data_IF_130182477152
#
_entry.id   IF_130182477152
#
_cell.length_a   1.000
_cell.length_b   1.000
_cell.length_c   1.000
_cell.angle_alpha   90.00
_cell.angle_beta   90.00
_cell.angle_gamma   90.00
#
_symmetry.space_group_name_H-M   'P 1'
#
loop_
_entity.id
_entity.type
_entity.pdbx_description
1 polymer ?
#
# COMPACT_ATOMS: atom_id res chain seq x y z
N UNK A 1 1.32 14.58 8.52
CA UNK A 1 0.76 14.44 8.56
C UNK A 1 0.23 13.79 10.22
N UNK A 2 -1.08 13.84 10.59
CA UNK A 2 -1.38 13.18 12.35
C UNK A 2 -2.46 12.41 12.29
N UNK A 3 -3.11 11.28 13.09
CA UNK A 3 -4.19 10.97 13.36
C UNK A 3 -5.43 11.91 13.59
N UNK A 4 -6.91 12.12 12.96
CA UNK A 4 -7.21 13.62 13.04
C UNK A 4 -7.21 14.36 12.31
N UNK A 5 -6.26 14.96 11.66
CA UNK A 5 -6.17 15.79 10.08
C UNK A 5 -6.83 15.54 9.50
N UNK A 6 -7.67 16.71 8.94
CA UNK A 6 -9.24 16.60 8.23
C UNK A 6 -8.09 16.81 6.53
N UNK A 7 -8.37 15.35 5.72
CA UNK A 7 -8.23 15.14 4.83
C UNK A 7 -9.08 15.24 3.65
N UNK A 8 -8.84 15.40 2.47
CA UNK A 8 -9.47 15.67 1.12
C UNK A 8 -8.98 14.64 0.19
N UNK A 9 -9.92 13.88 -0.58
CA UNK A 9 -9.58 12.84 -1.75
C UNK A 9 -10.39 13.55 -2.80
N UNK A 10 -9.32 13.40 -4.05
CA UNK A 10 -9.77 14.28 -5.41
C UNK A 10 -9.29 13.80 -6.58
N UNK A 11 -10.49 13.13 -7.40
CA UNK A 11 -10.01 12.90 -8.25
C UNK A 11 -11.30 12.55 -9.53
N UNK A 12 -11.75 11.54 -10.78
CA UNK A 12 -12.60 11.81 -11.42
C UNK A 12 -12.81 10.05 -11.17
N UNK A 13 -14.21 10.36 -10.24
CA UNK A 13 -15.07 8.68 -10.28
C UNK A 13 -16.03 8.74 -11.30
N UNK A 14 -15.74 7.50 -12.20
CA UNK A 14 -16.96 7.28 -13.03
C UNK A 14 -16.83 8.32 -14.53
N UNK A 15 -15.65 8.98 -14.28
CA UNK A 15 -15.38 10.14 -15.90
C UNK A 15 -16.13 11.41 -15.46
N UNK A 16 -16.96 11.15 -14.73
CA UNK A 16 -17.80 12.84 -14.20
C UNK A 16 -16.96 14.00 -13.46
N UNK A 17 -16.38 14.75 -13.94
CA UNK A 17 -15.86 15.99 -13.74
C UNK A 17 -15.21 16.14 -12.40
N UNK A 18 -14.20 16.36 -12.37
CA UNK A 18 -13.21 15.88 -10.79
C UNK A 18 -14.63 15.78 -9.69
N UNK A 19 -14.42 14.82 -8.62
CA UNK A 19 -15.13 14.92 -7.54
C UNK A 19 -14.25 14.85 -6.09
N UNK A 20 -14.40 15.23 -5.31
CA UNK A 20 -14.27 15.74 -4.25
C UNK A 20 -14.78 14.75 -2.97
N UNK A 21 -13.93 13.87 -1.92
CA UNK A 21 -14.73 13.92 -0.82
C UNK A 21 -14.02 13.68 0.72
N UNK A 22 -14.78 14.31 1.55
CA UNK A 22 -13.58 14.71 2.77
C UNK A 22 -13.57 13.49 3.60
N UNK A 23 -13.00 13.83 4.41
CA UNK A 23 -12.26 12.62 5.64
C UNK A 23 -11.44 13.19 6.65
N UNK A 24 -11.27 12.31 7.57
CA UNK A 24 -9.77 12.50 8.48
C UNK A 24 -8.51 11.53 8.30
N UNK A 25 -7.53 11.70 8.80
CA UNK A 25 -6.66 10.42 8.72
C UNK A 25 -6.89 9.49 10.09
N UNK A 26 -7.63 8.64 10.09
CA UNK A 26 -7.74 7.30 10.60
C UNK A 26 -6.61 6.88 11.39
N UNK A 27 -5.62 6.61 10.95
CA UNK A 27 -4.38 5.74 11.25
C UNK A 27 -3.28 5.76 10.43
N UNK A 28 -2.05 5.70 10.64
CA UNK A 28 -0.94 5.65 10.39
C UNK A 28 0.26 4.54 10.22
N UNK A 29 0.18 4.35 9.53
CA UNK A 29 2.14 3.21 9.73
C UNK A 29 1.26 1.78 9.37
N UNK A 30 0.06 1.31 8.84
CA UNK A 30 -0.14 -0.18 8.74
C UNK A 30 0.47 -0.42 7.46
N UNK A 31 0.56 -1.28 7.49
CA UNK A 31 0.62 -2.32 6.29
C UNK A 31 -0.68 -3.09 5.98
N UNK A 32 -0.85 -2.89 4.37
CA UNK A 32 -2.11 -3.23 4.23
C UNK A 32 -2.04 -4.18 2.95
N UNK A 33 -2.17 -5.57 2.38
CA UNK A 33 -2.32 -6.13 1.49
C UNK A 33 -3.41 -6.01 0.73
N UNK A 34 -2.95 -6.26 -0.49
CA UNK A 34 -4.16 -6.13 -2.13
C UNK A 34 -4.45 -7.98 -2.03
N UNK A 35 -5.54 -8.09 -2.79
CA UNK A 35 -5.96 -9.82 -2.77
C UNK A 35 -5.12 -9.82 -3.65
N UNK A 36 -4.13 -8.89 -4.35
CA UNK A 36 -3.50 -9.44 -5.57
C UNK A 36 -1.86 -9.91 -5.17
N UNK A 37 -1.74 -9.87 -3.58
CA UNK A 37 -0.39 -10.06 -3.23
C UNK A 37 0.26 -8.31 -3.02
N UNK A 38 0.05 -7.36 -3.64
CA UNK A 38 0.70 -6.33 -3.48
C UNK A 38 0.40 -5.88 -2.03
N UNK A 39 1.55 -4.93 -1.80
CA UNK A 39 1.05 -4.01 -0.21
C UNK A 39 1.75 -2.95 -0.39
N UNK A 40 0.58 -2.03 0.55
CA UNK A 40 0.89 -0.82 0.93
C UNK A 40 1.90 -0.88 2.38
N UNK A 41 3.03 -0.48 2.12
CA UNK A 41 3.50 -0.26 3.62
C UNK A 41 3.48 1.05 3.97
N UNK A 42 3.41 1.74 5.13
CA UNK A 42 3.18 2.58 6.17
C UNK A 42 1.81 3.14 5.65
N UNK A 43 0.83 2.82 5.42
CA UNK A 43 -0.62 3.42 4.68
C UNK A 43 -0.84 4.40 5.63
N UNK A 44 -1.02 5.45 4.56
CA UNK A 44 -2.80 6.82 5.47
C UNK A 44 -3.84 6.17 5.35
N UNK A 45 -4.22 5.77 6.34
CA UNK A 45 -5.89 5.64 6.49
C UNK A 45 -6.63 6.83 6.72
N UNK A 46 -8.02 6.77 5.85
CA UNK A 46 -8.34 7.53 5.59
C UNK A 46 -9.83 7.28 5.77
N UNK A 47 -10.84 8.36 6.59
CA UNK A 47 -12.19 7.77 6.40
C UNK A 47 -13.29 8.79 5.23
N UNK A 48 -12.56 9.45 4.57
CA UNK A 48 -12.86 9.96 3.34
C UNK A 48 -13.14 8.93 2.02
N UNK A 49 -14.49 9.06 1.55
CA UNK A 49 -14.40 7.78 0.62
C UNK A 49 -13.81 7.39 -0.28
N UNK A 50 -13.50 7.03 -1.04
CA UNK A 50 -12.47 6.26 -1.98
C UNK A 50 -13.64 5.31 -2.57
N UNK A 51 -13.64 5.68 -3.88
CA UNK A 51 -14.48 5.31 -5.13
C UNK A 51 -13.61 4.91 -6.52
N UNK A 52 -14.20 4.14 -7.17
CA UNK A 52 -13.53 4.22 -8.61
C UNK A 52 -13.34 5.26 -9.34
N UNK A 53 -11.85 5.61 -9.34
CA UNK A 53 -11.70 7.21 -10.14
C UNK A 53 -11.12 7.81 -9.43
N UNK A 54 -11.47 7.86 -8.03
CA UNK A 54 -10.45 8.55 -7.11
C UNK A 54 -9.47 8.21 -6.45
N UNK A 55 -9.15 6.49 -6.74
CA UNK A 55 -8.11 5.83 -6.69
C UNK A 55 -7.15 6.43 -7.27
N UNK A 56 -5.75 6.40 -7.27
CA UNK A 56 -4.88 7.20 -8.25
C UNK A 56 -5.00 8.55 -7.86
N UNK A 57 -5.80 9.57 -7.44
CA UNK A 57 -5.98 10.39 -7.36
C UNK A 57 -5.12 11.27 -6.47
N UNK A 58 -5.26 12.71 -5.57
CA UNK A 58 -4.80 13.09 -4.99
C UNK A 58 -5.34 13.12 -3.36
N UNK A 59 -4.63 12.49 -2.08
CA UNK A 59 -5.29 13.11 -1.09
C UNK A 59 -4.48 13.78 -0.41
N UNK A 60 -5.28 15.40 0.08
CA UNK A 60 -4.59 16.27 0.22
C UNK A 60 -4.66 16.76 1.45
N UNK A 61 -4.38 17.67 2.83
CA UNK A 61 -4.73 18.22 3.57
C UNK A 61 -5.34 19.75 3.16
N UNK A 62 -5.70 20.41 4.54
CA UNK A 62 -6.28 21.58 4.51
C UNK A 62 -5.82 22.74 3.91
N UNK A 63 -4.42 22.44 3.41
CA UNK A 63 -3.02 23.97 3.09
C UNK A 63 -3.10 23.63 1.38
N UNK A 64 -3.91 22.25 0.87
CA UNK A 64 -3.49 22.01 -0.21
C UNK A 64 -2.38 21.20 -1.06
N UNK A 65 -1.77 20.30 0.70
CA UNK A 65 -0.13 19.58 0.42
C UNK A 65 -0.84 18.33 -0.10
N UNK A 66 -0.40 17.28 -1.19
CA UNK A 66 -0.54 16.35 -1.22
C UNK A 66 0.39 15.16 0.00
N UNK A 67 -0.68 14.39 0.53
CA UNK A 67 -0.18 13.71 1.68
C UNK A 67 0.01 12.40 1.58
N UNK A 68 -0.74 11.80 0.20
CA UNK A 68 -1.10 11.00 -0.04
C UNK A 68 -1.67 10.67 -1.57
N UNK A 69 -1.89 9.09 -2.06
CA UNK A 69 -2.43 8.86 -3.05
C UNK A 69 -3.70 7.60 -2.65
N UNK A 70 -5.04 7.79 -2.43
CA UNK A 70 -5.77 6.65 -2.59
C UNK A 70 -5.64 5.68 -3.43
N UNK A 71 -5.41 4.21 -2.79
CA UNK A 71 -5.07 3.47 -3.52
C UNK A 71 -6.50 2.18 -3.43
N UNK A 72 -6.87 1.99 -2.01
CA UNK A 72 -7.27 0.78 -1.41
C UNK A 72 -8.38 0.89 -0.43
N UNK A 73 -9.46 0.36 -0.64
CA UNK A 73 -10.34 -0.03 0.57
C UNK A 73 -10.34 -1.04 1.34
N UNK A 74 -10.98 -1.07 2.53
CA UNK A 74 -11.04 -2.41 3.15
C UNK A 74 -12.51 -3.31 2.97
N UNK A 75 -12.36 -4.43 2.68
CA UNK A 75 -13.44 -5.14 3.05
C UNK A 75 -13.87 -5.99 3.96
N UNK A 76 -15.48 -5.70 4.03
CA UNK A 76 -15.61 -5.81 5.07
C UNK A 76 -15.33 -7.82 5.07
N UNK A 77 -15.05 -8.63 6.11
CA UNK A 77 -15.04 -10.24 5.56
C UNK A 77 -16.46 -10.94 5.99
N UNK A 78 -17.17 -10.38 6.83
CA UNK A 78 -18.59 -10.98 6.65
C UNK A 78 -19.79 -10.65 5.39
N UNK A 79 -19.59 -9.80 5.01
CA UNK A 79 -20.15 -9.23 4.05
C UNK A 79 -19.82 -9.40 2.56
N UNK A 80 -18.65 -9.72 2.21
CA UNK A 80 -18.09 -9.47 1.36
C UNK A 80 -18.17 -8.18 0.32
N UNK A 81 -18.35 -7.84 1.06
CA UNK A 81 -18.68 -5.83 0.35
C UNK A 81 -17.57 -4.79 0.92
N UNK A 82 -16.86 -3.62 0.52
CA UNK A 82 -16.43 -2.63 0.56
C UNK A 82 -16.96 -2.09 2.27
N UNK A 83 -15.86 -1.94 3.01
CA UNK A 83 -15.97 -1.11 4.67
C UNK A 83 -16.35 0.09 4.26
N UNK A 84 -17.28 0.56 4.50
CA UNK A 84 -17.20 2.01 4.57
C UNK A 84 -16.72 2.53 5.59
N UNK A 85 -16.08 3.82 5.00
CA UNK A 85 -15.09 4.98 6.16
C UNK A 85 -13.84 3.95 6.02
N UNK A 86 -13.30 3.13 5.79
CA UNK A 86 -11.98 2.68 5.84
C UNK A 86 -11.08 2.81 4.52
N UNK A 87 -10.67 3.93 4.10
CA UNK A 87 -9.77 3.59 2.75
C UNK A 87 -8.21 4.14 3.20
N UNK A 88 -7.71 3.60 2.35
CA UNK A 88 -6.38 3.44 2.43
C UNK A 88 -5.52 4.54 0.91
N UNK A 89 -4.45 4.90 1.41
CA UNK A 89 -3.81 5.57 0.71
C UNK A 89 -1.98 5.85 0.61
N UNK A 90 -1.31 5.59 -0.58
CA UNK A 90 -0.05 5.31 -0.44
C UNK A 90 0.79 6.52 0.00
N UNK A 91 1.49 6.94 0.88
CA UNK A 91 2.39 8.05 1.47
C UNK A 91 2.52 8.93 0.34
N UNK A 92 2.53 9.88 0.28
CA UNK A 92 3.45 11.07 -0.79
C UNK A 92 4.78 11.08 -0.57
N UNK A 93 5.71 10.73 0.39
CA UNK A 93 7.19 10.35 0.67
C UNK A 93 7.49 9.44 -0.25
N UNK A 94 6.57 8.08 -0.26
CA UNK A 94 6.70 6.86 -1.13
C UNK A 94 6.31 7.11 -2.02
N UNK A 95 5.39 8.05 -2.91
CA UNK A 95 5.48 8.14 -3.96
C UNK A 95 6.08 9.26 -4.97
N UNK A 96 7.14 10.00 -3.87
CA UNK A 96 7.76 11.02 -4.35
C UNK A 96 9.27 9.90 -4.53
N UNK A 97 9.57 9.16 -3.63
CA UNK A 97 10.78 8.59 -4.14
C UNK A 97 10.49 7.08 -5.26
N UNK A 98 9.29 6.54 -5.66
CA UNK A 98 9.43 5.89 -6.42
C UNK A 98 9.30 6.30 -7.56
N UNK A 99 8.10 7.44 -8.15
CA UNK A 99 8.48 8.17 -8.64
C UNK A 99 9.51 8.96 -9.58
N UNK A 100 10.32 9.44 -8.63
CA UNK A 100 11.64 9.91 -8.46
C UNK A 100 12.81 8.79 -9.89
N UNK A 101 12.57 7.46 -9.35
CA UNK A 101 13.04 6.38 -9.62
C UNK A 101 12.78 5.97 -10.83
N UNK A 102 11.26 5.86 -11.02
CA UNK A 102 11.08 5.70 -12.56
C UNK A 102 11.37 6.89 -13.80
N UNK A 103 11.19 8.02 -13.12
CA UNK A 103 11.77 8.54 -14.07
C UNK A 103 12.97 8.90 -14.58
N UNK A 104 13.97 8.57 -13.42
CA UNK A 104 15.13 8.73 -14.47
C UNK A 104 16.06 7.32 -14.35
N UNK A 105 15.57 6.56 -14.06
CA UNK A 105 15.84 4.82 -14.48
C UNK A 105 15.13 4.11 -15.12
N UNK A 106 13.85 4.55 -15.71
CA UNK A 106 12.61 3.55 -15.99
C UNK A 106 12.18 2.25 -15.33
N UNK A 107 12.45 2.29 -14.09
CA UNK A 107 12.05 1.20 -12.96
C UNK A 107 12.20 1.59 -11.67
N UNK A 108 11.92 0.97 -10.83
CA UNK A 108 12.34 1.22 -9.20
C UNK A 108 13.65 0.13 -9.14
N UNK A 109 14.70 1.05 -8.81
CA UNK A 109 16.05 0.35 -8.73
C UNK A 109 16.44 0.04 -6.81
N UNK A 110 15.43 0.83 -5.92
CA UNK A 110 15.58 0.75 -4.73
C UNK A 110 14.01 0.63 -4.35
N UNK A 111 13.68 -0.73 -3.58
CA UNK A 111 11.79 -0.33 -3.47
C UNK A 111 12.44 -0.31 -1.96
N UNK A 112 13.43 -0.23 -0.90
CA UNK A 112 13.40 -0.18 0.67
C UNK A 112 13.22 -0.99 1.20
N UNK A 113 12.31 -2.93 0.69
CA UNK A 113 12.31 -3.52 0.74
C UNK A 113 13.42 -4.57 0.95
N UNK A 114 13.42 -5.30 2.15
CA UNK A 114 14.21 -6.84 1.86
C UNK A 114 13.76 -7.72 1.16
N UNK A 115 14.24 -8.43 0.65
CA UNK A 115 14.06 -9.11 -0.24
C UNK A 115 15.24 -10.40 -0.18
N UNK A 116 14.66 -11.49 0.53
CA UNK A 116 15.04 -12.40 0.36
C UNK A 116 15.36 -13.64 -0.48
N UNK A 117 13.87 -13.93 -0.88
CA UNK A 117 13.42 -14.82 -2.13
C UNK A 117 13.53 -15.73 -1.82
N UNK A 118 12.37 -16.41 -0.67
CA UNK A 118 12.50 -17.39 -0.32
C UNK A 118 10.77 -17.46 -0.53
N UNK A 119 9.80 -18.60 -0.74
CA UNK A 119 8.52 -19.15 -0.63
C UNK A 119 8.49 -19.38 0.85
N UNK A 120 7.46 -19.36 1.44
CA UNK A 120 7.04 -19.42 2.89
C UNK A 120 5.52 -20.56 2.74
N UNK A 121 6.06 -21.76 2.60
CA UNK A 121 5.10 -22.81 2.45
C UNK A 121 4.48 -22.76 3.81
N UNK A 122 4.56 -22.40 5.00
CA UNK A 122 4.40 -22.83 6.20
C UNK A 122 4.50 -21.48 7.28
N UNK A 123 3.85 -21.13 7.96
CA UNK A 123 4.64 -20.87 9.16
C UNK A 123 4.49 -21.46 10.22
N UNK A 124 5.45 -21.50 11.25
CA UNK A 124 5.69 -22.16 12.22
C UNK A 124 5.44 -21.19 13.69
N UNK A 125 5.27 -22.24 15.06
CA UNK A 125 5.25 -21.94 15.79
C UNK A 125 6.17 -21.31 16.58
N UNK A 126 6.95 -20.50 17.06
CA UNK A 126 7.43 -19.65 17.78
C UNK A 126 8.10 -18.64 16.80
N UNK A 127 7.33 -18.13 15.43
CA UNK A 127 8.04 -17.32 14.61
C UNK A 127 9.19 -17.23 13.61
N UNK A 128 9.28 -19.23 13.32
CA UNK A 128 9.47 -19.55 12.62
C UNK A 128 9.03 -19.45 10.96
N UNK A 129 9.28 -20.07 10.15
CA UNK A 129 8.94 -19.98 8.52
C UNK A 129 9.41 -21.62 7.68
N UNK A 130 8.96 -22.50 7.21
CA UNK A 130 9.19 -23.41 6.76
C UNK A 130 9.08 -22.72 5.01
N UNK A 131 10.52 -23.36 4.35
CA UNK A 131 10.92 -22.46 3.39
C UNK A 131 10.64 -23.38 2.20
N UNK A 132 9.27 -23.28 1.41
CA UNK A 132 8.76 -23.85 0.22
C UNK A 132 9.67 -24.20 -0.75
N UNK A 133 10.28 -23.00 -1.43
CA UNK A 133 10.84 -22.75 -2.14
C UNK A 133 12.28 -21.66 -2.46
N UNK A 134 12.72 -21.35 -3.24
CA UNK A 134 14.09 -20.06 -2.84
C UNK A 134 13.90 -19.80 -4.91
N UNK A 135 14.46 -18.36 -4.58
CA UNK A 135 14.34 -17.51 -5.88
C UNK A 135 15.56 -17.91 -6.38
N UNK A 136 15.81 -18.92 -7.47
CA UNK A 136 16.56 -19.42 -8.89
C UNK A 136 18.29 -18.18 -8.43
N UNK A 137 19.26 -18.21 -7.92
CA UNK A 137 20.55 -17.30 -8.06
C UNK A 137 20.21 -16.19 -7.44
N UNK A 138 18.80 -15.99 -6.39
CA UNK A 138 18.42 -14.94 -5.05
C UNK A 138 19.29 -14.52 -3.85
N UNK A 139 19.28 -13.89 -2.93
CA UNK A 139 19.64 -13.35 -1.85
C UNK A 139 19.61 -14.84 -1.32
N UNK A 140 18.70 -15.62 -1.01
CA UNK A 140 18.12 -16.49 0.28
C UNK A 140 19.31 -18.00 -0.32
N UNK A 141 19.96 -18.33 -1.71
CA UNK A 141 20.37 -19.39 -2.18
C UNK A 141 21.61 -19.17 -1.74
N UNK A 142 22.33 -17.43 -1.75
CA UNK A 142 23.64 -16.56 -2.37
C UNK A 142 24.16 -16.83 -0.27
N UNK A 143 23.00 -17.01 0.72
CA UNK A 143 23.25 -16.81 1.80
C UNK A 143 23.12 -18.23 2.27
N UNK A 144 23.13 -19.50 1.23
CA UNK A 144 23.01 -21.06 1.65
C UNK A 144 21.68 -21.67 1.92
N UNK A 145 20.88 -20.73 2.01
CA UNK A 145 19.08 -21.14 2.65
C UNK A 145 18.65 -21.99 1.19
N UNK A 146 17.73 -23.16 1.74
CA UNK A 146 17.11 -24.45 0.71
C UNK A 146 16.13 -24.81 0.84
N UNK A 147 14.80 -24.89 -0.09
CA UNK A 147 14.28 -25.39 -0.20
C UNK A 147 14.11 -26.88 0.95
N UNK A 148 13.11 -26.97 2.05
CA UNK A 148 13.09 -28.03 3.02
C UNK A 148 13.58 -26.89 4.30
N UNK A 149 14.00 -26.15 4.60
CA UNK A 149 14.78 -25.31 5.72
C UNK A 149 14.14 -24.98 6.21
#
# INVERSE_FOLDING_TARGET
VQVGDIVLAIGNPLGLQSSVTEGIVSGLGRTVSEPTGAAIPQAIQTSASINPGNSGGALVDLSARLVGVPTLVANNPEQGTQAPGIGFAIPSDTVRDIASQLIRYGKVVRSGRAFLGIDIAQTLGGGGVYVGDVTKGGPAVRAGIKAGD
#
